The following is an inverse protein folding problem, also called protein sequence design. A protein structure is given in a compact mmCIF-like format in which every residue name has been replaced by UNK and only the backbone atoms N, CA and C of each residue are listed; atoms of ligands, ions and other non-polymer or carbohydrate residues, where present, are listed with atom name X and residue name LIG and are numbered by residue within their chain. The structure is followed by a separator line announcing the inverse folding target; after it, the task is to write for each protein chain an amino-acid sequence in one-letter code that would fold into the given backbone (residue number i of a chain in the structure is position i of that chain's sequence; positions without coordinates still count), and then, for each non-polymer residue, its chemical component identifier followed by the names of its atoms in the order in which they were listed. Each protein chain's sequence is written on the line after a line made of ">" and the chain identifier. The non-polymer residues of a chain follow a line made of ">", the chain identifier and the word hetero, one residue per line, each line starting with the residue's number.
data_IF_891027347346
#
_entry.id   IF_891027347346
#
_cell.length_a   1.000
_cell.length_b   1.000
_cell.length_c   1.000
_cell.angle_alpha   90.00
_cell.angle_beta   90.00
_cell.angle_gamma   90.00
#
_symmetry.space_group_name_H-M   'P 1'
#
loop_
_entity.id
_entity.type
_entity.pdbx_description
1 polymer ?
#
# COMPACT_ATOMS: atom_id res chain seq x y z
N UNK A 1 0.23 11.56 21.77
CA UNK A 1 0.28 10.17 21.65
C UNK A 1 1.56 9.74 21.14
N UNK A 2 2.60 10.02 21.31
CA UNK A 2 3.84 9.51 20.65
C UNK A 2 4.52 8.59 21.30
N UNK A 3 4.63 8.24 22.47
CA UNK A 3 4.92 7.47 23.32
C UNK A 3 4.41 5.66 23.10
N UNK A 4 3.31 5.48 22.62
CA UNK A 4 2.88 4.16 22.75
C UNK A 4 2.81 3.91 20.88
N UNK A 5 3.13 4.69 20.55
CA UNK A 5 3.59 4.56 18.62
C UNK A 5 5.04 4.00 18.69
N UNK A 6 6.04 4.61 19.48
CA UNK A 6 6.94 4.51 19.74
C UNK A 6 8.22 3.09 20.05
N UNK A 7 7.00 2.75 21.49
CA UNK A 7 7.20 1.80 22.48
C UNK A 7 6.79 0.40 21.59
N UNK A 8 5.50 0.44 20.51
CA UNK A 8 5.08 -0.40 19.58
C UNK A 8 5.83 -1.13 18.35
N UNK A 9 6.50 0.26 17.51
CA UNK A 9 7.76 0.20 17.04
C UNK A 9 8.53 -0.26 17.17
N UNK A 10 9.24 0.08 18.47
CA UNK A 10 10.36 -0.77 19.25
C UNK A 10 10.04 -2.60 19.61
N UNK A 11 8.61 -2.92 19.67
CA UNK A 11 8.70 -4.20 19.79
C UNK A 11 8.28 -4.71 18.75
N UNK A 12 8.29 -4.44 17.51
CA UNK A 12 7.74 -4.42 16.31
C UNK A 12 9.51 -5.36 15.82
N UNK A 13 10.39 -4.71 16.36
CA UNK A 13 11.82 -5.31 15.92
C UNK A 13 11.98 -6.68 17.14
N UNK A 14 10.96 -6.98 18.48
CA UNK A 14 11.71 -7.66 19.03
C UNK A 14 11.28 -9.26 18.36
N UNK A 15 12.43 -9.93 18.22
CA UNK A 15 12.38 -11.17 17.52
C UNK A 15 11.55 -12.22 19.08
N UNK A 16 12.18 -12.09 20.20
CA UNK A 16 11.95 -12.76 21.39
C UNK A 16 9.95 -12.46 21.20
N UNK A 17 9.49 -11.55 21.19
CA UNK A 17 8.10 -10.89 21.59
C UNK A 17 7.51 -11.52 19.94
N UNK A 18 8.19 -11.52 18.68
CA UNK A 18 7.64 -12.36 17.39
C UNK A 18 7.75 -13.99 17.54
N UNK A 19 8.28 -14.04 18.26
CA UNK A 19 8.65 -15.83 18.45
C UNK A 19 7.12 -16.33 19.29
N UNK A 20 7.53 -14.93 20.33
CA UNK A 20 5.64 -15.58 21.01
C UNK A 20 4.49 -15.50 20.90
N UNK A 21 4.55 -14.44 19.77
CA UNK A 21 3.33 -14.34 19.41
C UNK A 21 2.86 -14.87 17.79
N UNK A 22 4.08 -15.86 17.25
CA UNK A 22 3.63 -16.40 15.85
C UNK A 22 3.13 -17.71 16.84
N UNK A 23 3.51 -18.20 17.94
CA UNK A 23 3.64 -19.65 18.44
C UNK A 23 1.78 -19.48 19.26
N UNK A 24 1.69 -18.23 19.88
CA UNK A 24 0.18 -18.12 20.73
C UNK A 24 -1.05 -17.85 19.24
N UNK A 25 -1.77 -18.99 19.57
CA UNK A 25 -3.07 -18.95 18.69
C UNK A 25 -4.13 -17.73 18.32
N UNK A 26 -4.65 -17.05 19.77
CA UNK A 26 -5.35 -15.95 19.70
C UNK A 26 -4.38 -14.73 19.20
N UNK A 27 -3.09 -14.45 18.70
CA UNK A 27 -2.70 -13.23 18.19
C UNK A 27 -2.07 -13.57 16.64
N UNK A 28 -2.63 -15.27 16.36
CA UNK A 28 -2.64 -15.41 14.60
C UNK A 28 -4.20 -15.20 14.50
N UNK A 29 -4.98 -15.44 15.24
CA UNK A 29 -6.36 -15.04 15.28
C UNK A 29 -6.83 -13.68 14.44
N UNK A 30 -6.15 -13.13 15.58
CA UNK A 30 -6.33 -11.15 15.99
C UNK A 30 -5.32 -10.95 14.02
N UNK A 31 -4.12 -11.34 14.15
CA UNK A 31 -3.69 -10.93 13.05
C UNK A 31 -4.22 -11.59 11.37
N UNK A 32 -5.07 -12.38 10.91
CA UNK A 32 -5.65 -12.78 10.09
C UNK A 32 -6.81 -11.56 9.92
N UNK A 33 -7.14 -10.46 11.04
CA UNK A 33 -8.01 -9.64 10.60
C UNK A 33 -7.35 -8.77 9.85
N UNK A 34 -6.19 -8.31 9.82
CA UNK A 34 -5.32 -7.47 8.84
C UNK A 34 -3.85 -7.88 8.01
N UNK A 35 -4.28 -9.48 7.57
CA UNK A 35 -3.50 -9.96 7.18
C UNK A 35 -3.98 -11.52 6.68
N UNK A 36 -4.03 -11.31 5.32
CA UNK A 36 -4.82 -12.60 4.45
C UNK A 36 -4.45 -13.82 4.43
N UNK A 37 -3.54 -14.22 5.30
CA UNK A 37 -2.83 -15.17 5.57
C UNK A 37 -1.34 -15.26 5.59
N UNK A 38 -0.98 -16.72 5.88
CA UNK A 38 1.01 -16.56 5.82
C UNK A 38 1.33 -17.66 4.57
N UNK A 39 0.23 -18.45 3.70
CA UNK A 39 0.24 -18.76 2.73
C UNK A 39 -0.09 -18.41 1.36
N UNK A 40 0.40 -18.28 0.20
CA UNK A 40 -0.50 -18.14 -1.12
C UNK A 40 -1.55 -18.30 -1.75
N UNK A 41 -1.83 -19.77 -1.26
CA UNK A 41 -3.15 -20.07 -1.16
C UNK A 41 -4.45 -19.72 -0.39
N UNK A 42 -4.43 -19.03 1.32
CA UNK A 42 -4.48 -18.37 1.51
C UNK A 42 -5.27 -16.91 0.99
N UNK A 43 -3.98 -16.03 1.03
CA UNK A 43 -4.11 -14.42 0.31
C UNK A 43 -4.83 -14.99 -1.29
N UNK A 44 -4.92 -15.91 -2.02
CA UNK A 44 -5.61 -15.92 -3.15
C UNK A 44 -7.33 -16.38 -2.94
N UNK A 45 -7.59 -17.36 -2.05
CA UNK A 45 -9.05 -17.09 -1.26
C UNK A 45 -9.07 -16.11 -0.43
N UNK A 46 -8.62 -15.46 -0.05
CA UNK A 46 -9.16 -14.09 0.92
C UNK A 46 -9.44 -12.96 -0.56
N UNK A 47 -8.54 -12.84 -1.64
CA UNK A 47 -8.92 -12.42 -2.81
C UNK A 47 -10.32 -12.49 -3.47
N UNK A 48 -10.72 -13.75 -3.74
CA UNK A 48 -11.74 -14.73 -4.15
C UNK A 48 -13.20 -14.19 -3.66
N UNK A 49 -13.05 -13.72 -2.05
CA UNK A 49 -13.80 -13.52 -0.95
C UNK A 49 -14.12 -11.77 -1.14
N UNK A 50 -13.05 -11.08 -1.71
CA UNK A 50 -13.42 -9.86 -1.94
C UNK A 50 -13.80 -9.60 -2.96
N UNK A 51 -13.51 -10.46 -4.19
CA UNK A 51 -13.70 -10.00 -5.73
C UNK A 51 -15.68 -10.51 -5.73
N UNK A 52 -15.77 -11.13 -4.80
CA UNK A 52 -17.42 -11.70 -4.48
C UNK A 52 -18.52 -10.78 -3.96
N UNK A 53 -17.39 -9.47 -3.26
CA UNK A 53 -18.02 -8.02 -3.07
C UNK A 53 -17.57 -7.42 -4.11
N UNK A 54 -17.47 -7.45 -5.23
CA UNK A 54 -16.84 -6.56 -6.17
C UNK A 54 -16.01 -5.33 -5.90
N UNK A 55 -14.95 -5.41 -4.96
CA UNK A 55 -13.70 -4.90 -4.71
C UNK A 55 -12.34 -5.70 -5.09
N UNK A 56 -11.75 -5.06 -5.82
CA UNK A 56 -10.24 -5.22 -6.11
C UNK A 56 -9.68 -5.62 -4.88
N UNK A 57 -8.05 -5.65 -5.74
CA UNK A 57 -6.72 -6.16 -4.73
C UNK A 57 -5.53 -5.73 -4.91
N UNK A 58 -4.34 -5.63 -4.01
CA UNK A 58 -3.75 -5.46 -4.42
C UNK A 58 -2.66 -6.37 -3.35
N UNK A 59 -2.30 -7.65 -4.04
CA UNK A 59 -1.61 -8.33 -2.87
C UNK A 59 -0.10 -8.06 -2.38
N UNK A 60 0.10 -7.90 -1.27
CA UNK A 60 1.87 -7.53 -0.74
C UNK A 60 2.15 -8.70 0.02
N UNK A 61 2.86 -9.38 -0.73
CA UNK A 61 3.79 -10.69 -0.34
C UNK A 61 5.09 -9.82 1.14
N UNK A 62 4.77 -10.04 2.47
CA UNK A 62 5.21 -9.11 3.61
C UNK A 62 6.66 -9.70 3.46
N UNK A 63 7.45 -8.44 3.32
CA UNK A 63 8.84 -8.60 3.63
C UNK A 63 9.25 -6.78 3.51
N UNK A 64 10.83 -7.04 4.11
CA UNK A 64 11.47 -5.74 4.20
C UNK A 64 12.61 -5.76 4.47
N UNK A 65 13.61 -5.06 3.46
CA UNK A 65 15.05 -4.62 3.56
C UNK A 65 15.99 -6.00 3.73
N UNK A 66 15.99 -6.81 2.69
CA UNK A 66 17.14 -7.91 2.30
C UNK A 66 18.05 -7.44 2.75
N UNK A 67 19.24 -8.84 2.95
CA UNK A 67 20.37 -8.18 3.09
C UNK A 67 21.39 -9.13 2.18
N UNK A 68 20.90 -9.46 1.31
CA UNK A 68 21.51 -10.69 0.55
C UNK A 68 21.03 -10.29 -0.87
N UNK A 69 21.90 -10.52 -1.78
CA UNK A 69 21.54 -10.93 -3.43
C UNK A 69 20.50 -11.90 -3.48
N UNK A 70 20.79 -13.20 -2.90
CA UNK A 70 19.39 -14.26 -2.87
C UNK A 70 18.68 -13.74 -2.49
N UNK A 71 18.46 -13.36 -1.45
CA UNK A 71 17.46 -12.94 -0.77
C UNK A 71 15.99 -12.16 -1.60
N UNK A 72 17.18 -11.07 -2.27
CA UNK A 72 16.47 -10.05 -3.05
C UNK A 72 15.57 -11.16 -4.41
N UNK A 73 16.89 -11.92 -5.25
CA UNK A 73 16.17 -12.96 -6.04
C UNK A 73 15.13 -13.62 -5.51
N UNK A 74 15.08 -14.12 -4.14
CA UNK A 74 13.97 -15.26 -4.16
C UNK A 74 12.66 -14.32 -3.54
N UNK A 75 12.59 -13.45 -3.41
CA UNK A 75 11.25 -12.67 -2.69
C UNK A 75 10.89 -11.93 -4.22
N UNK A 76 11.77 -11.81 -5.36
CA UNK A 76 11.43 -11.81 -6.79
C UNK A 76 10.68 -12.85 -7.33
N UNK A 77 11.06 -14.23 -6.54
CA UNK A 77 10.73 -15.34 -7.74
C UNK A 77 9.18 -15.66 -6.73
N UNK A 78 9.12 -15.05 -5.23
CA UNK A 78 8.09 -15.12 -4.68
C UNK A 78 6.62 -14.09 -5.44
N UNK A 79 6.94 -13.14 -5.58
CA UNK A 79 5.85 -12.42 -6.34
C UNK A 79 5.88 -12.45 -8.01
N UNK A 80 6.50 -13.04 -8.61
CA UNK A 80 6.65 -13.97 -9.82
C UNK A 80 5.12 -15.24 -9.51
N UNK A 81 5.73 -16.32 -8.23
CA UNK A 81 4.94 -17.02 -7.98
C UNK A 81 3.28 -16.38 -7.91
N UNK A 82 3.60 -15.57 -7.00
CA UNK A 82 2.05 -14.58 -7.01
C UNK A 82 1.53 -14.34 -7.92
N UNK A 83 1.75 -13.86 -9.21
CA UNK A 83 1.34 -13.39 -10.61
C UNK A 83 0.97 -14.52 -11.21
N UNK A 84 1.49 -15.64 -10.72
CA UNK A 84 1.31 -16.84 -11.64
C UNK A 84 0.04 -17.64 -10.71
N UNK A 85 -0.26 -17.38 -9.65
CA UNK A 85 -1.26 -17.90 -8.50
C UNK A 85 -2.55 -16.50 -8.99
N UNK A 86 -2.39 -15.88 -9.28
CA UNK A 86 -3.09 -14.52 -9.61
C UNK A 86 -3.69 -15.22 -10.71
N UNK A 87 -3.20 -15.33 -11.78
CA UNK A 87 -3.52 -15.58 -13.22
C UNK A 87 -4.32 -16.82 -12.82
N UNK A 88 -3.67 -17.93 -12.20
CA UNK A 88 -4.38 -19.03 -12.38
C UNK A 88 -6.10 -19.18 -11.48
N UNK A 89 -5.68 -18.81 -10.19
CA UNK A 89 -6.75 -18.54 -9.33
C UNK A 89 -8.10 -17.33 -10.12
N UNK A 90 -7.54 -16.86 -11.32
CA UNK A 90 -8.91 -16.03 -12.31
C UNK A 90 -9.17 -14.87 -11.02
N UNK A 91 -8.12 -13.95 -10.43
CA UNK A 91 -9.19 -13.71 -9.06
C UNK A 91 -8.57 -11.91 -9.55
N UNK A 92 -9.26 -10.69 -9.28
CA UNK A 92 -9.36 -9.43 -9.53
C UNK A 92 -8.11 -8.71 -9.24
N UNK A 93 -6.59 -9.22 -9.02
CA UNK A 93 -5.88 -8.81 -8.16
C UNK A 93 -4.41 -8.06 -9.13
N UNK A 94 -4.00 -6.94 -8.55
CA UNK A 94 -2.39 -6.51 -8.93
C UNK A 94 -1.56 -7.07 -7.80
N UNK A 95 -0.40 -6.76 -7.57
CA UNK A 95 0.46 -6.45 -6.42
C UNK A 95 1.16 -5.37 -6.31
N UNK A 96 1.94 -5.39 -4.95
CA UNK A 96 2.62 -4.36 -4.51
C UNK A 96 3.45 -4.80 -4.29
N UNK A 97 4.91 -4.33 -4.19
CA UNK A 97 6.58 -4.21 -3.78
C UNK A 97 6.95 -3.01 -3.25
N UNK A 98 8.30 -3.55 -2.26
CA UNK A 98 8.85 -2.38 -2.00
C UNK A 98 10.09 -2.62 -2.27
N UNK A 99 10.99 -1.27 -3.09
CA UNK A 99 12.34 -1.92 -3.65
C UNK A 99 13.00 -2.83 -2.59
N UNK A 100 13.09 -1.94 -1.55
CA UNK A 100 14.19 -2.62 -0.66
C UNK A 100 14.26 -4.11 -0.52
N UNK A 101 12.91 -4.66 -0.55
CA UNK A 101 12.74 -6.07 -0.67
C UNK A 101 13.51 -6.61 -2.06
N UNK A 102 13.42 -5.93 -3.60
CA UNK A 102 13.92 -6.10 -4.43
C UNK A 102 15.44 -6.21 -4.43
N UNK A 103 16.24 -5.59 -3.46
CA UNK A 103 17.45 -5.38 -2.75
C UNK A 103 18.26 -3.81 -3.76
N UNK A 104 17.16 -2.70 -3.14
CA UNK A 104 17.43 -1.61 -3.42
C UNK A 104 18.81 -1.55 -2.70
N UNK A 105 19.00 -1.43 -1.31
CA UNK A 105 19.82 -1.03 -0.12
C UNK A 105 21.24 -1.98 -0.30
N UNK A 106 21.01 -3.33 -1.62
CA UNK A 106 22.25 -3.97 -2.16
C UNK A 106 23.06 -2.99 -2.99
N UNK A 107 21.96 -2.97 -4.09
CA UNK A 107 22.16 -2.18 -5.75
C UNK A 107 21.21 -1.81 -6.46
N UNK A 108 20.76 -0.54 -6.43
CA UNK A 108 20.04 0.19 -7.78
C UNK A 108 19.69 -1.11 -8.76
N UNK A 109 21.00 -1.33 -10.03
CA UNK A 109 20.83 -2.16 -10.37
C UNK A 109 20.22 -3.38 -10.05
N UNK A 110 20.57 -4.24 -9.29
CA UNK A 110 19.88 -5.58 -8.81
C UNK A 110 18.16 -4.99 -8.87
N UNK A 111 18.21 -3.99 -7.66
CA UNK A 111 16.39 -3.49 -7.67
C UNK A 111 15.80 -3.26 -9.19
N UNK A 112 16.10 -2.92 -9.93
CA UNK A 112 15.70 -2.50 -11.10
C UNK A 112 15.35 -3.51 -12.20
N UNK A 113 16.63 -4.77 -12.04
CA UNK A 113 16.18 -6.16 -12.54
C UNK A 113 15.58 -6.39 -12.20
N UNK A 114 15.29 -6.61 -10.90
CA UNK A 114 13.88 -7.48 -10.10
C UNK A 114 13.05 -7.31 -10.25
N UNK A 115 12.41 -5.25 -10.35
CA UNK A 115 11.34 -5.20 -10.63
C UNK A 115 10.79 -4.90 -11.85
N UNK A 116 12.02 -5.06 -12.49
CA UNK A 116 11.44 -5.43 -14.45
C UNK A 116 10.82 -6.61 -14.38
N UNK A 117 11.46 -7.50 -14.13
CA UNK A 117 10.89 -8.86 -14.62
C UNK A 117 9.83 -9.47 -13.86
N UNK A 118 9.58 -8.83 -12.39
CA UNK A 118 7.82 -8.19 -11.98
C UNK A 118 7.29 -7.56 -13.06
N UNK A 119 7.50 -6.43 -12.98
CA UNK A 119 6.12 -5.85 -14.20
C UNK A 119 6.17 -6.03 -15.56
N UNK A 120 7.63 -6.50 -16.06
CA UNK A 120 7.19 -7.51 -17.41
C UNK A 120 6.05 -8.80 -17.25
N UNK A 121 6.15 -9.62 -16.65
CA UNK A 121 5.47 -10.61 -16.19
C UNK A 121 3.85 -9.90 -16.04
N UNK A 122 4.09 -8.89 -14.96
CA UNK A 122 2.81 -8.51 -14.62
C UNK A 122 2.25 -7.98 -16.13
N UNK A 123 2.44 -7.57 -17.23
CA UNK A 123 1.97 -7.12 -18.41
C UNK A 123 1.71 -8.36 -18.85
N UNK A 124 2.30 -9.51 -19.08
CA UNK A 124 2.18 -10.64 -20.04
C UNK A 124 0.59 -11.17 -19.55
N UNK A 125 0.18 -11.27 -18.00
CA UNK A 125 -1.13 -11.48 -17.38
C UNK A 125 -2.32 -10.35 -17.63
N UNK A 126 -1.62 -9.02 -18.03
CA UNK A 126 -3.01 -7.87 -17.71
C UNK A 126 -2.95 -7.75 -16.14
N UNK A 127 -1.85 -7.50 -15.50
CA UNK A 127 -1.79 -7.27 -14.15
C UNK A 127 -1.17 -5.93 -13.84
N UNK A 128 -1.62 -5.47 -12.60
CA UNK A 128 -1.18 -4.44 -12.65
C UNK A 128 0.01 -4.30 -10.95
N UNK A 129 0.96 -3.60 -11.40
CA UNK A 129 1.92 -4.02 -10.44
C UNK A 129 1.72 -2.13 -9.34
N UNK A 130 2.16 -2.25 -8.21
CA UNK A 130 2.03 -0.73 -7.12
C UNK A 130 3.36 -0.96 -6.75
N UNK A 131 4.85 -0.16 -6.82
CA UNK A 131 5.46 0.50 -6.34
C UNK A 131 5.50 1.10 -4.78
N UNK A 132 5.49 0.71 -3.92
CA UNK A 132 4.98 1.23 -2.57
C UNK A 132 6.37 2.26 -2.47
N UNK A 133 5.67 3.10 -1.56
CA UNK A 133 6.83 3.99 -1.09
C UNK A 133 7.63 3.96 0.25
N UNK A 134 8.37 3.82 0.53
CA UNK A 134 8.99 3.63 1.99
C UNK A 134 9.82 5.24 2.64
N UNK A 135 10.47 5.29 2.84
CA UNK A 135 11.32 6.48 3.80
C UNK A 135 11.74 7.45 3.17
N UNK A 136 11.83 8.83 3.52
CA UNK A 136 12.38 9.63 2.58
C UNK A 136 13.63 9.31 1.93
N UNK A 137 14.72 8.47 2.40
CA UNK A 137 15.77 8.42 1.54
C UNK A 137 15.36 7.46 0.06
N UNK A 138 14.34 6.83 0.33
CA UNK A 138 13.94 5.90 -0.59
C UNK A 138 12.72 6.44 -1.93
N UNK A 139 12.78 7.72 -1.63
CA UNK A 139 11.80 8.65 -2.18
C UNK A 139 12.58 8.81 -3.93
N UNK A 140 13.36 9.76 -3.51
CA UNK A 140 14.02 9.85 -5.39
C UNK A 140 14.71 8.34 -6.25
N UNK A 141 15.27 7.50 -5.67
CA UNK A 141 15.27 6.07 -6.40
C UNK A 141 14.22 5.51 -6.71
N UNK A 142 12.92 5.41 -6.13
CA UNK A 142 11.82 4.76 -5.79
C UNK A 142 11.44 5.53 -7.69
N UNK A 143 11.32 6.98 -7.50
CA UNK A 143 10.48 7.73 -8.42
C UNK A 143 11.22 7.65 -10.23
N UNK A 144 12.80 7.36 -9.73
CA UNK A 144 14.01 7.40 -10.76
C UNK A 144 13.80 6.00 -11.53
N UNK A 145 13.72 4.67 -10.79
CA UNK A 145 13.11 3.56 -10.97
C UNK A 145 11.55 3.51 -11.59
N UNK A 146 10.84 4.40 -11.66
CA UNK A 146 9.32 4.28 -11.69
C UNK A 146 9.43 4.55 -13.40
N UNK A 147 10.39 5.63 -13.10
CA UNK A 147 10.31 6.81 -14.33
C UNK A 147 10.78 5.90 -15.76
N UNK A 148 12.10 5.35 -15.38
CA UNK A 148 12.67 4.44 -16.30
C UNK A 148 12.02 3.22 -17.06
N UNK A 149 10.86 2.44 -15.95
CA UNK A 149 9.95 1.43 -16.24
C UNK A 149 8.66 2.28 -16.85
N UNK A 150 8.21 3.35 -16.52
CA UNK A 150 6.82 4.15 -17.40
C UNK A 150 7.54 4.19 -18.63
N UNK A 151 8.32 4.53 -19.29
CA UNK A 151 8.44 4.96 -20.47
C UNK A 151 8.22 3.21 -21.58
N UNK A 152 8.65 2.10 -20.95
CA UNK A 152 8.48 0.58 -21.34
C UNK A 152 6.61 0.39 -21.20
N UNK A 153 6.51 0.36 -20.09
CA UNK A 153 5.63 -0.52 -19.32
C UNK A 153 4.63 0.31 -18.80
N UNK A 154 2.91 0.54 -19.02
CA UNK A 154 2.27 1.42 -18.57
C UNK A 154 1.17 0.20 -17.49
N UNK A 155 1.56 -0.53 -17.03
CA UNK A 155 0.81 -1.09 -16.20
C UNK A 155 1.41 -1.44 -14.34
N UNK A 156 2.73 -0.26 -14.45
CA UNK A 156 3.12 0.06 -13.34
C UNK A 156 2.37 1.66 -11.87
N UNK A 157 2.46 1.66 -10.91
CA UNK A 157 2.40 3.26 -10.83
C UNK A 157 3.29 3.00 -9.43
N UNK A 158 3.39 4.40 -8.91
CA UNK A 158 4.21 4.86 -8.15
C UNK A 158 3.13 5.43 -6.46
N UNK A 159 3.31 5.20 -5.14
CA UNK A 159 2.75 6.10 -4.22
C UNK A 159 3.51 7.65 -3.72
N UNK A 160 3.09 8.59 -3.92
CA UNK A 160 3.40 9.57 -3.01
C UNK A 160 2.70 9.94 -1.75
N UNK A 161 3.47 10.45 -0.96
CA UNK A 161 3.85 9.94 0.87
C UNK A 161 2.58 12.02 0.87
N UNK A 162 1.73 12.67 1.02
CA UNK A 162 1.74 13.70 1.28
C UNK A 162 2.30 14.55 2.55
N UNK A 163 2.36 13.92 3.61
CA UNK A 163 3.73 14.40 4.57
C UNK A 163 5.09 15.08 4.75
N UNK A 164 5.56 14.86 3.36
CA UNK A 164 6.34 15.15 2.37
C UNK A 164 6.35 16.43 2.16
N UNK A 165 7.18 17.39 2.20
CA UNK A 165 7.33 18.93 1.26
C UNK A 165 7.52 18.78 -0.18
N UNK A 166 8.56 17.62 -0.62
CA UNK A 166 8.61 17.53 -1.74
C UNK A 166 7.29 16.87 -2.86
N UNK A 167 6.53 16.36 -2.10
CA UNK A 167 5.28 15.97 -2.96
C UNK A 167 4.15 16.57 -3.55
N UNK A 168 4.16 18.00 -3.36
CA UNK A 168 3.62 18.87 -4.46
C UNK A 168 4.03 18.62 -5.81
N UNK A 169 5.79 19.01 -6.14
CA UNK A 169 6.25 18.87 -7.68
C UNK A 169 6.32 17.29 -7.98
N UNK A 170 6.53 16.34 -6.97
CA UNK A 170 6.41 15.03 -7.31
C UNK A 170 5.14 14.28 -8.15
N UNK A 171 4.20 15.08 -7.60
CA UNK A 171 3.03 14.86 -8.35
C UNK A 171 2.36 15.67 -9.68
N UNK A 172 3.07 16.48 -9.76
CA UNK A 172 3.21 17.37 -11.03
C UNK A 172 3.99 16.90 -11.46
N UNK A 173 5.12 16.51 -11.59
CA UNK A 173 5.93 15.45 -12.85
C UNK A 173 4.98 14.08 -12.97
N UNK A 174 4.20 13.72 -11.86
CA UNK A 174 3.60 12.40 -12.15
C UNK A 174 2.66 12.73 -13.28
N UNK A 175 1.98 13.82 -12.79
CA UNK A 175 0.55 14.22 -13.63
C UNK A 175 1.27 14.18 -15.38
N UNK A 176 2.67 14.77 -15.20
CA UNK A 176 2.63 15.13 -16.74
C UNK A 176 3.44 13.80 -17.82
N UNK A 177 3.51 12.85 -16.69
CA UNK A 177 3.19 11.80 -17.20
C UNK A 177 2.22 10.77 -17.59
N UNK A 178 1.44 11.31 -16.89
CA UNK A 178 -0.02 10.63 -16.49
C UNK A 178 -0.09 9.34 -15.86
N UNK A 179 0.94 9.01 -14.97
CA UNK A 179 0.42 8.20 -14.34
C UNK A 179 -0.07 7.62 -13.08
N UNK A 180 -0.19 6.20 -12.84
CA UNK A 180 -0.82 5.93 -11.90
C UNK A 180 -0.29 6.28 -10.77
N UNK A 181 -1.06 7.28 -9.77
CA UNK A 181 -0.59 7.51 -8.30
C UNK A 181 -1.34 7.04 -7.31
N UNK A 182 -0.84 6.32 -5.83
CA UNK A 182 -1.30 6.34 -4.68
C UNK A 182 -1.21 7.39 -4.03
N UNK A 183 -2.10 8.39 -3.57
CA UNK A 183 -1.48 9.17 -2.63
C UNK A 183 -2.17 8.85 -1.01
N UNK A 184 -1.13 8.77 -0.16
CA UNK A 184 -1.54 8.32 1.52
C UNK A 184 -0.56 9.49 1.72
N UNK A 185 -1.23 9.59 3.42
CA UNK A 185 -0.38 10.27 4.24
C UNK A 185 0.66 10.61 4.51
N UNK A 186 1.52 8.93 4.67
CA UNK A 186 2.72 8.67 5.31
C UNK A 186 2.69 7.84 6.53
N UNK A 187 3.65 7.24 6.64
CA UNK A 187 3.19 6.16 7.66
C UNK A 187 5.34 5.99 8.12
N UNK A 188 5.92 6.60 7.96
CA UNK A 188 7.27 7.14 8.54
C UNK A 188 7.70 7.61 9.88
N UNK A 189 8.41 7.83 10.37
CA UNK A 189 8.85 8.88 11.51
C UNK A 189 9.82 9.82 10.67
N UNK A 190 9.54 10.59 9.94
CA UNK A 190 10.51 11.65 9.38
C UNK A 190 10.69 12.64 9.70
N UNK A 191 11.80 13.49 9.72
CA UNK A 191 12.30 14.65 10.67
C UNK A 191 11.51 15.52 9.75
N UNK A 192 11.69 16.87 10.73
CA UNK A 192 10.14 17.85 10.29
C UNK A 192 10.95 18.88 9.63
N UNK A 193 12.38 18.73 9.03
CA UNK A 193 13.31 19.14 7.96
C UNK A 193 12.32 19.12 6.63
N UNK A 194 11.97 17.56 6.55
CA UNK A 194 11.68 16.86 4.85
C UNK A 194 10.38 16.60 5.01
N UNK A 195 9.21 16.82 6.20
CA UNK A 195 7.72 16.31 6.57
C UNK A 195 7.20 17.19 7.50
N UNK A 196 6.10 17.17 7.42
CA UNK A 196 5.23 18.53 7.98
C UNK A 196 4.61 17.44 9.26
N UNK A 197 5.40 18.21 10.41
CA UNK A 197 5.58 17.71 11.59
C UNK A 197 3.71 17.70 12.15
N UNK A 198 2.91 18.63 11.65
CA UNK A 198 1.61 18.34 12.29
C UNK A 198 0.15 17.40 11.17
N UNK A 199 -0.35 16.55 11.70
CA UNK A 199 -1.73 15.94 11.05
C UNK A 199 -2.12 17.39 10.25
N UNK A 200 -2.65 18.39 11.03
CA UNK A 200 -3.50 18.74 10.02
C UNK A 200 -3.07 19.39 8.82
N UNK A 201 -1.87 20.03 8.82
CA UNK A 201 -0.84 20.17 7.67
C UNK A 201 -0.67 18.84 6.50
N UNK A 202 -0.15 17.76 7.32
CA UNK A 202 -0.53 16.85 6.42
C UNK A 202 -1.94 16.14 5.76
N UNK A 203 -2.86 17.02 6.56
CA UNK A 203 -4.22 16.04 5.78
C UNK A 203 -4.60 17.62 4.85
N UNK A 204 -4.03 18.87 5.15
CA UNK A 204 -4.51 20.33 4.06
C UNK A 204 -3.58 19.93 3.49
N UNK A 205 -1.97 19.45 3.02
CA UNK A 205 -1.64 18.65 1.64
C UNK A 205 -1.84 17.75 0.96
N UNK A 206 -2.93 16.76 1.85
CA UNK A 206 -3.18 15.59 1.13
C UNK A 206 -4.76 16.12 -0.04
N UNK A 207 -4.98 16.99 0.59
CA UNK A 207 -6.42 17.51 -0.09
C UNK A 207 -5.89 18.18 -1.33
N UNK A 208 -4.49 19.14 -1.14
CA UNK A 208 -3.96 19.74 -2.27
C UNK A 208 -3.51 19.16 -3.27
N UNK A 209 -3.00 18.00 -2.85
CA UNK A 209 -2.33 17.38 -3.95
C UNK A 209 -3.37 16.33 -4.66
N UNK A 210 -4.34 15.97 -4.00
CA UNK A 210 -5.54 15.15 -4.60
C UNK A 210 -6.05 16.29 -5.47
N UNK A 211 -6.25 17.89 -4.96
CA UNK A 211 -7.02 18.74 -6.03
C UNK A 211 -5.72 18.94 -7.44
N UNK A 212 -4.97 18.56 -7.14
CA UNK A 212 -3.89 18.83 -8.28
C UNK A 212 -4.11 17.49 -8.51
N UNK A 213 -3.97 16.70 -8.74
CA UNK A 213 -4.49 15.30 -9.28
C UNK A 213 -5.84 15.05 -10.34
N UNK A 214 -6.73 15.77 -9.20
CA UNK A 214 -8.01 15.83 -10.49
C UNK A 214 -8.38 17.20 -11.22
N UNK A 215 -7.20 18.02 -10.97
CA UNK A 215 -7.35 19.03 -12.25
C UNK A 215 -7.54 19.00 -13.69
N UNK A 216 -8.01 19.75 -14.72
CA UNK A 216 -8.16 19.61 -15.54
C UNK A 216 -6.88 19.50 -16.68
N UNK A 217 -5.59 19.70 -16.31
CA UNK A 217 -4.36 19.28 -16.81
C UNK A 217 -3.65 17.94 -16.00
N UNK A 218 -4.50 17.12 -14.59
CA UNK A 218 -4.27 15.63 -14.48
C UNK A 218 -5.09 14.74 -15.16
N UNK A 219 -6.46 15.23 -15.69
CA UNK A 219 -7.73 14.78 -16.07
C UNK A 219 -7.22 14.79 -17.94
N UNK A 220 -6.53 15.69 -18.36
CA UNK A 220 -6.38 15.81 -19.71
C UNK A 220 -5.35 15.02 -19.97
N UNK A 221 -3.90 14.69 -18.87
CA UNK A 221 -2.81 13.78 -19.30
C UNK A 221 -3.23 12.50 -18.96
N UNK A 222 -4.35 12.31 -18.31
CA UNK A 222 -4.63 10.81 -18.23
C UNK A 222 -3.99 9.81 -17.24
N UNK A 223 -3.51 10.64 -16.00
CA UNK A 223 -3.15 10.43 -14.54
C UNK A 223 -4.11 9.88 -14.04
N UNK A 224 -3.97 8.30 -13.25
CA UNK A 224 -5.40 7.76 -12.60
C UNK A 224 -4.89 7.93 -11.00
N UNK A 225 -5.57 8.76 -10.24
CA UNK A 225 -5.51 9.07 -9.04
C UNK A 225 -5.91 7.57 -7.96
N UNK A 226 -5.06 7.04 -6.91
CA UNK A 226 -5.60 6.35 -5.73
C UNK A 226 -5.85 7.02 -4.89
N UNK A 227 -6.92 7.05 -3.94
CA UNK A 227 -7.45 7.86 -2.61
C UNK A 227 -6.81 6.83 -2.21
N UNK A 228 -6.12 6.86 -0.61
CA UNK A 228 -5.33 6.12 -0.40
C UNK A 228 -5.99 6.27 1.54
N UNK A 229 -6.54 6.26 1.71
CA UNK A 229 -7.32 6.61 3.13
C UNK A 229 -8.09 6.00 3.86
N UNK A 230 -8.20 6.10 5.43
CA UNK A 230 -9.30 5.67 5.87
C UNK A 230 -10.03 6.66 6.80
N UNK A 231 -9.47 7.39 6.83
CA UNK A 231 -9.70 9.03 6.91
C UNK A 231 -11.61 9.60 6.33
N UNK A 232 -12.25 9.10 7.31
CA UNK A 232 -13.81 9.48 6.39
C UNK A 232 -13.82 10.89 5.99
N UNK A 233 -13.18 11.98 6.60
CA UNK A 233 -13.28 13.21 5.70
C UNK A 233 -12.92 13.42 4.35
N UNK A 234 -12.06 13.34 4.45
CA UNK A 234 -10.89 12.96 3.18
C UNK A 234 -11.53 12.25 1.85
N UNK A 235 -12.26 11.08 2.32
CA UNK A 235 -12.84 10.23 1.55
C UNK A 235 -14.09 10.55 1.19
N UNK A 236 -15.24 11.78 2.48
CA UNK A 236 -16.28 11.89 1.70
C UNK A 236 -15.95 13.95 0.98
N UNK A 237 -14.46 14.34 0.89
CA UNK A 237 -14.18 15.38 0.33
C UNK A 237 -13.73 14.89 -1.03
N UNK A 238 -12.89 13.96 -1.00
CA UNK A 238 -13.17 13.00 -2.32
C UNK A 238 -14.20 13.29 -3.52
N UNK A 239 -15.06 12.35 -2.71
CA UNK A 239 -16.60 12.31 -3.14
C UNK A 239 -16.98 13.52 -3.99
N UNK A 240 -17.22 14.55 -2.77
CA UNK A 240 -17.93 15.66 -3.05
C UNK A 240 -17.43 16.35 -4.21
N UNK A 241 -15.99 16.96 -4.24
CA UNK A 241 -14.82 17.24 -5.63
C UNK A 241 -14.99 16.98 -6.40
N UNK A 242 -15.04 15.14 -6.54
CA UNK A 242 -15.40 14.58 -7.58
C UNK A 242 -16.52 14.25 -8.52
N UNK A 243 -17.63 14.88 -7.32
CA UNK A 243 -18.86 14.87 -8.07
C UNK A 243 -18.73 16.27 -8.63
N UNK A 244 -18.98 17.21 -7.54
CA UNK A 244 -18.82 18.90 -7.92
C UNK A 244 -18.15 19.09 -9.18
N UNK A 245 -17.20 18.43 -9.80
CA UNK A 245 -16.49 18.34 -10.93
C UNK A 245 -16.43 17.58 -12.21
N UNK A 246 -17.40 16.95 -12.03
CA UNK A 246 -18.44 15.75 -12.84
C UNK A 246 -17.76 14.54 -13.20
N UNK A 247 -16.39 14.55 -12.12
CA UNK A 247 -15.12 13.19 -12.71
C UNK A 247 -16.00 12.06 -12.34
N UNK A 248 -16.07 10.93 -13.48
CA UNK A 248 -16.46 9.80 -12.85
C UNK A 248 -16.21 9.17 -12.43
N UNK A 249 -16.75 7.77 -11.62
CA UNK A 249 -16.06 7.10 -10.57
C UNK A 249 -15.56 5.99 -11.17
N UNK A 250 -14.98 5.89 -12.02
CA UNK A 250 -14.12 4.80 -12.74
C UNK A 250 -13.00 6.06 -12.94
N UNK A 251 -12.43 7.00 -13.11
CA UNK A 251 -11.70 7.74 -13.68
C UNK A 251 -10.35 7.98 -11.86
N UNK A 252 -10.59 6.76 -11.18
CA UNK A 252 -10.09 7.37 -9.44
C UNK A 252 -10.58 5.71 -8.96
N UNK A 253 -9.93 5.41 -8.41
CA UNK A 253 -10.39 4.64 -7.29
C UNK A 253 -10.03 4.92 -5.59
N UNK A 254 -10.84 4.58 -4.62
CA UNK A 254 -10.65 4.74 -3.19
C UNK A 254 -9.55 3.33 -3.20
N UNK A 255 -8.69 3.44 -2.09
CA UNK A 255 -7.76 2.10 -1.65
C UNK A 255 -7.38 2.06 0.26
N UNK A 256 -7.81 1.21 0.67
CA UNK A 256 -7.97 1.07 1.67
C UNK A 256 -7.12 -0.61 2.46
N UNK A 257 -6.76 -0.71 3.68
CA UNK A 257 -6.02 -2.05 4.06
C UNK A 257 -6.93 -3.25 3.90
N UNK A 258 -6.52 -4.15 4.37
CA UNK A 258 -7.28 -5.39 4.34
C UNK A 258 -7.76 -5.43 6.04
N UNK A 259 -9.02 -5.74 6.18
CA UNK A 259 -9.64 -5.63 7.60
C UNK A 259 -10.28 -4.61 7.97
N UNK A 260 -10.01 -2.93 7.42
CA UNK A 260 -9.52 -1.94 7.95
C UNK A 260 -11.34 -1.31 7.26
N UNK A 261 -12.16 -0.81 8.26
CA UNK A 261 -13.40 -0.23 7.77
C UNK A 261 -14.01 -1.38 6.63
N UNK A 262 -14.39 -2.80 6.58
CA UNK A 262 -15.13 -2.94 6.00
C UNK A 262 -16.44 -2.79 5.88
N UNK A 263 -17.33 -2.70 6.42
CA UNK A 263 -18.37 -1.82 6.31
C UNK A 263 -18.47 -0.23 5.14
N UNK A 264 -17.47 0.49 4.83
CA UNK A 264 -17.14 1.85 4.49
C UNK A 264 -16.99 0.85 3.42
N UNK A 265 -15.64 0.04 3.15
CA UNK A 265 -15.34 -0.66 1.73
C UNK A 265 -16.95 -0.81 0.78
N UNK A 266 -17.74 -1.34 0.95
CA UNK A 266 -19.02 -2.08 1.01
C UNK A 266 -19.95 -0.82 0.53
N UNK A 267 -20.07 0.10 1.18
CA UNK A 267 -20.84 0.87 1.23
C UNK A 267 -19.89 1.98 -0.06
N UNK A 268 -18.39 2.07 -0.05
CA UNK A 268 -18.40 2.93 -1.27
C UNK A 268 -18.35 1.87 -2.93
N UNK A 269 -18.23 0.69 -2.76
CA UNK A 269 -18.40 0.04 -3.78
C UNK A 269 -19.83 -0.28 -4.46
N UNK A 270 -21.25 0.07 -3.44
CA UNK A 270 -22.57 -0.02 -3.43
C UNK A 270 -22.77 1.72 -3.95
N UNK A 271 -21.72 2.63 -3.92
CA UNK A 271 -22.30 4.10 -4.42
C UNK A 271 -21.64 4.15 -5.80
N UNK A 272 -21.03 2.77 -6.52
CA UNK A 272 -20.55 2.69 -7.73
C UNK A 272 -18.93 2.66 -7.95
N UNK A 273 -18.27 3.35 -6.84
CA UNK A 273 -16.99 3.70 -6.74
C UNK A 273 -16.07 2.69 -7.22
N UNK A 274 -14.79 2.44 -7.37
CA UNK A 274 -13.46 1.61 -7.50
C UNK A 274 -13.15 1.28 -6.19
N UNK A 275 -12.82 0.30 -5.39
CA UNK A 275 -12.28 0.24 -3.98
C UNK A 275 -11.40 -0.92 -4.40
N UNK A 276 -10.19 -0.96 -4.25
CA UNK A 276 -9.02 -2.04 -4.11
C UNK A 276 -8.63 -1.83 -2.46
N UNK A 277 -8.46 -3.15 -2.52
CA UNK A 277 -7.90 -3.30 -0.98
C UNK A 277 -6.64 -3.73 -0.82
N UNK A 278 -5.73 -3.30 -0.45
CA UNK A 278 -4.16 -3.39 -0.01
C UNK A 278 -4.31 -4.83 1.31
N UNK A 279 -3.62 -6.15 0.50
CA UNK A 279 -4.23 -7.35 0.87
C UNK A 279 -2.73 -8.07 1.32
N UNK A 280 -2.19 -7.44 2.31
CA UNK A 280 -0.53 -8.16 2.82
C UNK A 280 -1.09 -9.58 3.10
N UNK A 281 0.11 -10.27 2.92
CA UNK A 281 0.11 -12.06 3.04
C UNK A 281 1.54 -12.32 3.74
N UNK A 282 1.62 -13.46 4.15
CA UNK A 282 3.23 -13.97 4.42
C UNK A 282 3.59 -14.22 5.71
N UNK A 283 4.34 -14.69 6.09
CA UNK A 283 4.73 -15.64 7.48
C UNK A 283 5.40 -13.77 8.08
N UNK A 284 5.70 -12.76 7.64
CA UNK A 284 6.67 -12.05 8.27
C UNK A 284 5.37 -10.88 8.66
N UNK A 285 4.08 -11.57 9.18
CA UNK A 285 3.08 -10.56 9.47
C UNK A 285 3.26 -9.95 10.43
N UNK A 286 4.21 -10.20 11.70
CA UNK A 286 4.12 -9.51 12.92
C UNK A 286 4.39 -8.08 12.55
N UNK A 287 5.46 -7.62 12.01
CA UNK A 287 6.08 -6.03 12.08
C UNK A 287 4.78 -5.49 11.53
N UNK A 288 4.17 -6.19 10.36
CA UNK A 288 3.01 -5.40 9.96
C UNK A 288 1.94 -5.24 10.66
N UNK A 289 1.68 -6.07 11.66
CA UNK A 289 0.53 -6.44 12.48
C UNK A 289 0.71 -4.84 13.82
N UNK A 290 2.40 -4.88 14.03
CA UNK A 290 2.45 -3.79 15.32
C UNK A 290 2.69 -2.42 14.84
N UNK A 291 2.80 -2.11 13.63
CA UNK A 291 2.59 -0.87 12.93
C UNK A 291 1.02 -0.48 12.79
N UNK A 292 0.01 -1.47 12.45
CA UNK A 292 -1.20 -1.14 12.50
C UNK A 292 -1.93 -0.72 13.53
N UNK A 293 -1.39 -1.74 14.82
CA UNK A 293 -1.53 -1.17 16.27
C UNK A 293 -0.94 -0.13 16.48
N UNK A 294 0.39 0.34 16.09
CA UNK A 294 0.55 1.70 16.47
C UNK A 294 0.31 3.16 15.82
N UNK A 295 -0.98 2.48 15.21
CA UNK A 295 -1.44 3.99 14.15
C UNK A 295 -3.07 4.13 14.79
N UNK A 296 -3.24 2.83 15.25
CA UNK A 296 -4.67 3.45 16.43
C UNK A 296 -4.70 2.37 17.61
N UNK A 297 -4.47 3.13 18.76
CA UNK A 297 -4.48 2.67 20.06
C UNK A 297 -5.80 2.27 20.64
N UNK A 298 -7.05 2.50 19.65
CA UNK A 298 -7.85 1.47 20.03
C UNK A 298 -7.92 0.06 19.54
N UNK A 299 -7.25 -0.04 18.30
CA UNK A 299 -6.79 -1.46 18.11
C UNK A 299 -6.06 -2.32 19.33
N UNK A 300 -4.90 -1.50 19.76
CA UNK A 300 -4.38 -2.44 20.82
C UNK A 300 -5.47 -2.71 21.98
N UNK A 301 -6.36 -1.76 22.35
CA UNK A 301 -7.53 -1.98 23.44
C UNK A 301 -8.86 -3.17 23.22
N UNK A 302 -8.67 -3.43 21.52
CA UNK A 302 -9.28 -4.40 21.33
C UNK A 302 -9.01 -5.90 21.50
N UNK A 303 -7.34 -5.45 20.88
CA UNK A 303 -6.42 -6.52 21.32
C UNK A 303 -6.31 -7.27 22.83
N UNK A 304 -6.12 -6.34 23.57
CA UNK A 304 -6.12 -6.50 25.05
C UNK A 304 -7.54 -7.29 25.78
N UNK A 305 -8.35 -6.71 25.17
CA UNK A 305 -9.81 -6.80 25.52
C UNK A 305 -10.18 -8.34 24.72
N UNK A 306 -9.72 -8.99 23.99
CA UNK A 306 -9.58 -10.32 23.14
C UNK A 306 -9.03 -11.14 24.34
N UNK A 307 -7.89 -10.41 24.79
CA UNK A 307 -7.08 -11.88 25.62
C UNK A 307 -7.40 -12.11 27.00
N UNK A 308 -8.81 -10.86 27.73
CA UNK A 308 -9.44 -11.06 28.80
C UNK A 308 -10.79 -11.69 28.59
N UNK A 309 -11.25 -12.03 27.22
CA UNK A 309 -12.38 -12.68 27.15
C UNK A 309 -12.36 -14.03 27.07
N UNK A 310 -12.15 -14.85 28.27
CA UNK A 310 -12.29 -16.66 28.18
C UNK A 310 -13.67 -16.51 28.62
#
# INVERSE_FOLDING_TARGET
>A
MPITRNLLLALSRSTRLRDLMIHFGPARTIARRFVAGETLNEAITAVQALSQQDLLASLDHLGESVTSETEARDATAETLELLDAIQTGGVRSGVSVKLTQLGLDLSPALAAENLERIVARSAEIGRFVRIDMESFAYVQPTLDLFEALWERYKNVGVVIQAYLYRSADDVARLIRLGASVRLVKGAYNEPPDVAYPLKADTDANYIRLAEQLFSPEGRASGVFPAIATHDTRLIDWARDHTRRQGIPPDRFEFQMLYGIRPTLQRQLTAAGYRVRIYTPYGPQWYPYLMRRLGERPANLFFLLRSFFRR
#
